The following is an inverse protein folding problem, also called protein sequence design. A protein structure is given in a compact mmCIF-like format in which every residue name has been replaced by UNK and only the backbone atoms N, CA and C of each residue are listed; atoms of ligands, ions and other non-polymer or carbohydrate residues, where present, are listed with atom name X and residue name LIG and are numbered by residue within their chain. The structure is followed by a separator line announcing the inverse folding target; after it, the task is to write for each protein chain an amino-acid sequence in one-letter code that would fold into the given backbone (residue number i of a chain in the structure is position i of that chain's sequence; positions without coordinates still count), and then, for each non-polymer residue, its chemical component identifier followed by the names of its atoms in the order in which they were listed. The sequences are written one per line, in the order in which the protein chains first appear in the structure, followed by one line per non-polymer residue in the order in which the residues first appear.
data_IF_236455648459
#
_entry.id   IF_236455648459
#
_cell.length_a   1.000
_cell.length_b   1.000
_cell.length_c   1.000
_cell.angle_alpha   90.00
_cell.angle_beta   90.00
_cell.angle_gamma   90.00
#
_symmetry.space_group_name_H-M   'P 1'
#
loop_
_entity.id
_entity.type
_entity.pdbx_description
1 polymer ?
#
# COMPACT_ATOMS: atom_id res chain seq x y z
N UNK A 1 9.80 55.23 -60.30
CA UNK A 1 9.25 54.92 -59.44
C UNK A 1 8.17 56.27 -59.16
N UNK A 2 7.61 55.57 -58.75
CA UNK A 2 6.34 57.01 -58.95
C UNK A 2 6.30 57.54 -57.29
N UNK A 3 6.97 58.72 -57.08
CA UNK A 3 7.66 59.31 -55.95
C UNK A 3 6.14 59.66 -54.85
N UNK A 4 5.40 59.55 -55.43
CA UNK A 4 3.85 60.17 -54.90
C UNK A 4 3.09 58.74 -53.94
N UNK A 5 3.71 58.06 -53.38
CA UNK A 5 3.43 57.22 -52.55
C UNK A 5 3.23 58.62 -51.45
N UNK A 6 2.32 59.32 -50.89
CA UNK A 6 2.05 60.45 -50.38
C UNK A 6 2.40 59.98 -48.81
N UNK A 7 3.46 61.14 -48.16
CA UNK A 7 3.69 60.98 -46.88
C UNK A 7 2.25 60.50 -45.83
N UNK A 8 1.35 61.37 -46.06
CA UNK A 8 -0.08 60.95 -45.73
C UNK A 8 -0.22 59.58 -45.77
N UNK A 9 -0.05 59.10 -46.30
CA UNK A 9 -0.53 57.14 -46.74
C UNK A 9 0.82 56.75 -45.79
N UNK A 10 1.68 56.94 -46.33
CA UNK A 10 2.63 55.90 -44.68
C UNK A 10 2.17 56.57 -43.67
N UNK A 11 1.72 57.66 -43.45
CA UNK A 11 1.44 58.28 -41.91
C UNK A 11 0.13 57.01 -41.34
N UNK A 12 -0.45 57.48 -42.62
CA UNK A 12 -2.23 56.21 -42.16
C UNK A 12 -1.89 54.77 -41.91
N UNK A 13 -1.37 54.69 -42.83
CA UNK A 13 -0.74 52.82 -42.52
C UNK A 13 -0.24 52.81 -41.53
N UNK A 14 0.74 53.59 -41.46
CA UNK A 14 1.62 53.31 -39.96
C UNK A 14 0.40 53.51 -38.69
N UNK A 15 -0.30 54.34 -38.35
CA UNK A 15 -1.36 54.74 -37.65
C UNK A 15 -2.00 53.17 -37.69
N UNK A 16 -3.01 52.72 -38.25
CA UNK A 16 -3.62 51.95 -38.79
C UNK A 16 -3.05 49.92 -38.28
N UNK A 17 -1.24 50.47 -38.22
CA UNK A 17 -0.52 48.86 -38.04
C UNK A 17 -0.36 49.21 -36.49
N UNK A 18 -0.20 50.22 -35.90
CA UNK A 18 -0.08 51.09 -34.66
C UNK A 18 -0.98 50.30 -33.41
N UNK A 19 -2.24 50.86 -34.50
CA UNK A 19 -3.59 50.05 -33.56
C UNK A 19 -3.49 48.90 -33.66
N UNK A 20 -3.49 48.19 -34.85
CA UNK A 20 -3.76 46.29 -35.25
C UNK A 20 -2.74 45.83 -34.28
N UNK A 21 -1.13 46.61 -34.15
CA UNK A 21 -0.46 45.87 -32.80
C UNK A 21 -0.86 46.20 -31.51
N UNK A 22 -1.28 47.23 -30.84
CA UNK A 22 -1.74 47.30 -29.62
C UNK A 22 -2.95 46.58 -29.41
N UNK A 23 -3.78 46.23 -30.45
CA UNK A 23 -5.35 45.39 -30.10
C UNK A 23 -4.50 44.19 -30.00
N UNK A 24 -3.90 43.78 -30.77
CA UNK A 24 -2.78 42.29 -30.69
C UNK A 24 -2.78 42.10 -29.43
N UNK A 25 -1.67 42.73 -28.42
CA UNK A 25 -1.01 42.87 -27.35
C UNK A 25 -1.71 42.75 -26.22
N UNK A 26 -2.86 43.81 -26.41
CA UNK A 26 -4.27 43.54 -25.90
C UNK A 26 -4.64 41.96 -25.26
N UNK A 27 -5.08 41.72 -26.89
CA UNK A 27 -5.53 40.00 -26.79
C UNK A 27 -4.74 38.93 -26.33
N UNK A 28 -3.73 39.62 -26.49
CA UNK A 28 -2.49 38.41 -26.07
C UNK A 28 -2.36 38.59 -24.26
N UNK A 29 -2.67 39.41 -24.17
CA UNK A 29 -2.74 39.82 -22.46
C UNK A 29 -3.65 38.82 -21.75
N UNK A 30 -4.82 39.63 -22.20
CA UNK A 30 -6.16 39.22 -21.62
C UNK A 30 -6.61 37.27 -21.97
N UNK A 31 -5.62 36.69 -23.25
CA UNK A 31 -5.52 35.64 -23.33
C UNK A 31 -4.57 34.66 -22.11
N UNK A 32 -3.59 35.59 -21.92
CA UNK A 32 -2.64 34.71 -21.44
C UNK A 32 -3.33 34.79 -19.32
N UNK A 33 -4.19 36.40 -19.10
CA UNK A 33 -4.51 36.63 -17.84
C UNK A 33 -5.53 35.35 -17.35
N UNK A 34 -6.32 34.71 -18.23
CA UNK A 34 -7.39 33.63 -18.62
C UNK A 34 -7.30 32.43 -18.38
N UNK A 35 -5.57 32.23 -18.62
CA UNK A 35 -5.22 30.99 -18.97
C UNK A 35 -4.61 30.72 -17.11
N UNK A 36 -4.25 32.35 -16.99
CA UNK A 36 -3.68 32.09 -15.32
C UNK A 36 -4.77 31.75 -14.30
N UNK A 37 -6.21 31.99 -14.92
CA UNK A 37 -6.99 32.38 -14.05
C UNK A 37 -7.51 30.84 -13.20
N UNK A 38 -7.57 30.25 -14.91
CA UNK A 38 -8.18 29.22 -15.24
C UNK A 38 -6.98 27.55 -14.69
N UNK A 39 -5.89 28.29 -14.56
CA UNK A 39 -4.60 27.35 -13.62
C UNK A 39 -5.15 27.44 -12.07
N UNK A 40 -5.59 28.69 -11.40
CA UNK A 40 -5.65 28.66 -10.12
C UNK A 40 -7.16 28.45 -9.77
N UNK A 41 -7.74 28.08 -10.80
CA UNK A 41 -9.47 28.38 -10.55
C UNK A 41 -9.73 27.05 -9.75
N UNK A 42 -8.80 25.51 -9.81
CA UNK A 42 -8.67 24.63 -8.91
C UNK A 42 -7.57 23.95 -7.79
N UNK A 43 -7.48 24.37 -6.76
CA UNK A 43 -6.64 24.27 -5.81
C UNK A 43 -6.25 22.99 -5.49
N UNK A 44 -5.05 22.56 -5.29
CA UNK A 44 -4.54 21.66 -4.90
C UNK A 44 -3.60 20.81 -6.43
N UNK A 45 -4.01 21.22 -7.47
CA UNK A 45 -3.77 20.78 -8.65
C UNK A 45 -2.53 21.05 -9.13
N UNK A 46 -2.02 20.13 -9.75
CA UNK A 46 -0.76 20.29 -11.02
C UNK A 46 -0.37 21.78 -11.64
N UNK A 47 -1.43 22.17 -12.53
CA UNK A 47 -1.48 23.68 -13.29
C UNK A 47 -1.24 24.78 -12.05
N UNK A 48 -2.04 24.48 -10.62
CA UNK A 48 -2.14 25.92 -9.53
C UNK A 48 -0.80 25.51 -9.25
N UNK A 49 -0.26 24.54 -8.89
CA UNK A 49 1.59 24.58 -8.38
C UNK A 49 2.29 24.55 -9.44
N UNK A 50 2.48 24.59 -10.74
CA UNK A 50 3.38 24.92 -11.43
C UNK A 50 3.10 26.53 -11.76
N UNK A 51 1.89 27.09 -12.03
CA UNK A 51 1.62 28.75 -12.06
C UNK A 51 2.08 29.46 -10.88
N UNK A 52 2.16 28.86 -9.45
CA UNK A 52 2.73 29.44 -8.04
C UNK A 52 4.08 29.24 -8.07
N UNK A 53 4.74 27.77 -8.69
CA UNK A 53 6.65 28.00 -8.85
C UNK A 53 6.76 28.73 -9.83
N UNK A 54 5.78 29.04 -11.26
CA UNK A 54 6.45 29.65 -12.21
C UNK A 54 6.65 31.38 -11.90
N UNK A 55 5.44 31.73 -11.05
CA UNK A 55 5.48 33.18 -10.57
C UNK A 55 6.44 33.25 -9.36
N UNK A 56 6.96 32.30 -8.84
CA UNK A 56 8.35 32.75 -7.60
C UNK A 56 9.29 32.74 -8.63
N UNK A 57 9.84 32.30 -9.91
CA UNK A 57 10.74 31.96 -10.62
C UNK A 57 11.29 33.27 -11.25
N UNK A 58 10.13 33.63 -12.36
CA UNK A 58 9.85 34.22 -13.10
C UNK A 58 9.75 35.90 -13.26
N UNK A 59 8.48 35.97 -12.14
CA UNK A 59 7.60 36.95 -11.88
C UNK A 59 6.48 36.72 -12.64
N UNK A 60 5.47 38.12 -12.73
CA UNK A 60 5.26 38.48 -13.89
C UNK A 60 5.44 39.19 -15.10
N UNK A 61 5.89 38.73 -16.19
CA UNK A 61 6.41 39.35 -17.33
C UNK A 61 5.35 40.68 -17.21
N UNK A 62 6.51 41.41 -17.89
CA UNK A 62 5.87 42.77 -18.24
C UNK A 62 5.03 42.61 -19.37
N UNK A 63 3.85 43.65 -19.56
CA UNK A 63 3.13 43.81 -21.06
C UNK A 63 3.92 44.00 -22.39
N UNK A 64 3.54 43.07 -23.08
CA UNK A 64 5.01 42.59 -24.01
C UNK A 64 5.52 41.40 -24.00
N UNK A 65 5.83 41.11 -22.96
CA UNK A 65 6.61 39.93 -22.83
C UNK A 65 5.75 38.66 -21.98
N UNK A 66 4.63 38.40 -22.67
CA UNK A 66 4.32 37.35 -22.31
C UNK A 66 4.49 35.98 -22.75
N UNK A 67 4.91 35.97 -23.90
CA UNK A 67 6.04 35.05 -24.57
C UNK A 67 6.49 34.32 -24.01
N UNK A 68 7.15 35.07 -22.78
CA UNK A 68 8.67 34.22 -22.02
C UNK A 68 7.49 33.05 -20.98
N UNK A 69 6.18 33.73 -20.69
CA UNK A 69 5.78 33.04 -20.10
C UNK A 69 4.98 31.82 -20.44
N UNK A 70 4.16 32.17 -21.62
CA UNK A 70 3.86 30.79 -23.11
C UNK A 70 4.86 30.37 -23.06
N UNK A 71 6.29 30.43 -23.88
CA UNK A 71 7.41 29.35 -23.36
C UNK A 71 7.75 28.72 -22.38
N UNK A 72 7.71 28.91 -21.08
CA UNK A 72 7.92 28.14 -19.95
C UNK A 72 7.01 27.49 -19.82
N UNK A 73 5.59 28.05 -19.85
CA UNK A 73 4.74 26.88 -19.49
C UNK A 73 4.49 26.18 -20.80
N UNK A 74 4.78 26.00 -21.74
CA UNK A 74 5.01 25.05 -23.35
C UNK A 74 6.23 23.90 -23.10
N UNK A 75 7.67 24.61 -22.63
CA UNK A 75 8.46 24.28 -21.93
C UNK A 75 8.18 22.97 -21.02
N UNK A 76 7.20 23.10 -19.52
CA UNK A 76 6.85 22.43 -18.24
C UNK A 76 6.18 21.27 -19.30
N UNK A 77 5.21 21.32 -19.59
CA UNK A 77 3.95 20.76 -20.67
C UNK A 77 4.63 19.96 -21.23
N UNK A 78 5.93 19.68 -22.05
CA UNK A 78 6.43 18.93 -23.01
C UNK A 78 7.25 17.96 -22.56
N UNK A 79 8.07 18.51 -21.17
CA UNK A 79 9.39 17.85 -20.39
C UNK A 79 8.95 17.74 -18.81
N UNK A 80 9.12 18.46 -18.05
CA UNK A 80 8.28 18.44 -16.80
C UNK A 80 7.12 17.39 -16.63
N UNK A 81 5.85 17.77 -16.92
CA UNK A 81 4.59 17.05 -17.07
C UNK A 81 4.63 15.64 -17.29
N UNK A 82 5.30 15.35 -18.61
CA UNK A 82 5.64 14.18 -19.20
C UNK A 82 6.75 13.30 -18.08
N UNK A 83 7.60 13.89 -17.80
CA UNK A 83 9.02 12.84 -16.54
C UNK A 83 8.41 12.90 -15.00
N UNK A 84 7.54 14.33 -14.86
CA UNK A 84 6.61 14.10 -13.71
C UNK A 84 5.58 12.84 -13.70
N UNK A 85 4.99 12.79 -14.91
CA UNK A 85 3.98 11.77 -15.08
C UNK A 85 4.62 10.04 -14.80
N UNK A 86 5.68 10.20 -15.40
CA UNK A 86 6.51 8.79 -15.38
C UNK A 86 7.06 8.41 -13.67
N UNK A 87 7.19 9.58 -13.08
CA UNK A 87 8.09 9.06 -11.69
C UNK A 87 6.80 9.18 -10.96
N UNK A 88 5.57 9.35 -11.02
CA UNK A 88 4.46 9.13 -10.54
C UNK A 88 3.94 8.01 -10.79
N UNK A 89 4.44 7.09 -12.10
CA UNK A 89 3.51 5.86 -12.17
C UNK A 89 4.45 4.80 -11.87
N UNK A 90 5.87 5.15 -12.10
CA UNK A 90 6.54 4.36 -10.96
C UNK A 90 6.75 4.32 -9.50
N UNK A 91 6.50 5.08 -8.95
CA UNK A 91 6.26 5.52 -7.81
C UNK A 91 5.25 4.43 -7.17
N UNK A 92 4.18 4.97 -7.70
CA UNK A 92 3.23 4.18 -7.62
C UNK A 92 2.99 2.29 -7.57
N UNK A 93 3.54 1.94 -8.88
CA UNK A 93 4.46 0.90 -9.26
C UNK A 93 4.80 0.16 -8.57
N UNK A 94 5.93 0.77 -7.76
CA UNK A 94 6.99 0.17 -6.71
C UNK A 94 6.26 0.08 -5.57
N UNK A 95 5.17 1.02 -4.90
CA UNK A 95 4.88 1.06 -3.38
C UNK A 95 3.95 -0.34 -3.68
N UNK A 96 3.09 -0.16 -4.63
CA UNK A 96 2.20 -1.23 -4.96
C UNK A 96 2.92 -2.35 -4.74
N UNK A 97 3.99 -2.92 -5.89
CA UNK A 97 4.27 -4.10 -5.85
C UNK A 97 5.13 -4.40 -3.92
N UNK A 98 5.84 -3.46 -3.57
CA UNK A 98 5.98 -3.94 -2.00
C UNK A 98 4.78 -4.12 -1.25
N UNK A 99 4.11 -3.03 -1.61
CA UNK A 99 2.94 -4.07 -0.53
C UNK A 99 2.13 -4.95 -0.88
N UNK A 100 1.99 -5.46 -2.28
CA UNK A 100 1.64 -7.14 -2.62
C UNK A 100 2.70 -7.76 -2.19
N UNK A 101 4.22 -7.59 -2.07
CA UNK A 101 4.98 -8.49 -1.69
C UNK A 101 4.75 -9.03 -0.11
N UNK A 102 4.53 -8.07 0.57
CA UNK A 102 4.09 -8.05 1.76
C UNK A 102 2.63 -8.98 2.38
N UNK A 103 1.57 -8.58 1.36
CA UNK A 103 0.27 -9.67 1.42
C UNK A 103 0.73 -10.65 0.86
N UNK A 104 1.45 -11.44 -0.05
CA UNK A 104 1.79 -12.45 -0.14
C UNK A 104 2.50 -13.48 1.01
N UNK A 105 3.37 -12.61 1.89
CA UNK A 105 3.91 -12.78 2.54
C UNK A 105 3.11 -13.31 3.76
N UNK A 106 1.96 -12.22 4.13
CA UNK A 106 0.85 -12.67 5.07
C UNK A 106 0.22 -14.08 4.98
N UNK A 107 -0.04 -13.74 3.54
CA UNK A 107 -0.50 -15.37 2.76
C UNK A 107 -0.01 -16.37 2.87
N UNK A 108 1.20 -16.63 3.30
CA UNK A 108 2.05 -17.74 3.52
C UNK A 108 2.30 -18.16 4.90
N UNK A 109 2.56 -16.70 5.25
CA UNK A 109 2.71 -17.58 6.24
C UNK A 109 1.26 -17.80 7.32
N UNK A 110 -0.08 -17.44 6.91
CA UNK A 110 -1.32 -18.20 7.78
C UNK A 110 -1.44 -19.24 6.53
N UNK A 111 -0.80 -19.96 5.57
CA UNK A 111 -0.86 -21.06 5.05
C UNK A 111 0.53 -22.23 5.58
N UNK A 112 1.04 -21.88 6.10
CA UNK A 112 2.08 -22.28 6.92
C UNK A 112 1.91 -22.61 8.06
N UNK A 113 1.47 -21.29 9.07
CA UNK A 113 0.85 -22.28 9.99
C UNK A 113 -0.43 -22.91 10.10
N UNK A 114 -1.53 -22.92 9.24
CA UNK A 114 -2.25 -23.79 8.64
C UNK A 114 -1.76 -25.42 8.37
N UNK A 115 -0.96 -24.92 7.51
CA UNK A 115 -0.07 -26.48 7.40
C UNK A 115 0.45 -26.90 8.83
N UNK A 116 1.39 -26.16 9.10
CA UNK A 116 1.63 -26.87 10.84
C UNK A 116 0.52 -27.57 11.59
N UNK A 117 -0.78 -26.75 11.51
CA UNK A 117 -1.47 -26.84 12.71
C UNK A 117 -2.00 -28.29 12.44
N UNK A 118 -2.50 -28.69 10.88
CA UNK A 118 -2.57 -29.88 10.56
C UNK A 118 -1.69 -31.17 10.52
N UNK A 119 -0.57 -30.72 10.17
CA UNK A 119 0.81 -31.71 10.70
C UNK A 119 0.39 -32.05 12.07
N UNK A 120 0.60 -31.30 13.15
CA UNK A 120 0.79 -31.47 14.64
C UNK A 120 -0.71 -32.45 14.88
N UNK A 121 -1.89 -31.89 14.16
CA UNK A 121 -3.44 -32.72 14.63
C UNK A 121 -3.11 -34.19 14.47
N UNK A 122 -2.01 -34.68 12.91
CA UNK A 122 -1.82 -35.86 13.21
C UNK A 122 -1.29 -36.64 13.64
N UNK A 123 -0.05 -35.91 14.14
CA UNK A 123 0.95 -36.32 14.77
C UNK A 123 0.39 -36.81 16.12
N UNK A 124 -0.82 -35.81 16.67
CA UNK A 124 -1.30 -36.23 18.52
C UNK A 124 -1.83 -37.21 18.06
N UNK A 125 -2.86 -37.65 17.04
CA UNK A 125 -3.77 -38.42 17.22
C UNK A 125 -3.28 -40.23 16.82
N UNK A 126 -1.50 -40.22 16.93
CA UNK A 126 -1.13 -41.26 16.49
C UNK A 126 -0.27 -42.43 17.63
N UNK A 127 -0.98 -42.03 18.80
CA UNK A 127 -1.02 -43.48 19.60
C UNK A 127 -0.20 -42.66 21.15
N UNK A 128 -0.58 -41.41 21.96
CA UNK A 128 -0.83 -41.13 23.21
C UNK A 128 -1.51 -41.56 24.16
N UNK A 129 -2.15 -42.60 24.17
CA UNK A 129 -3.25 -43.04 25.27
C UNK A 129 -2.61 -43.38 26.89
N UNK A 130 -3.01 -42.09 27.77
CA UNK A 130 -2.61 -42.27 28.94
C UNK A 130 -3.47 -42.45 30.09
N UNK A 131 -3.68 -42.99 30.75
CA UNK A 131 -4.15 -42.94 31.89
C UNK A 131 -4.79 -42.02 32.11
N UNK A 132 -5.95 -41.81 31.88
CA UNK A 132 -6.84 -40.25 32.41
C UNK A 132 -7.05 -39.66 31.79
N UNK A 133 -6.52 -39.33 30.21
CA UNK A 133 -6.74 -38.64 29.41
C UNK A 133 -7.12 -39.25 28.06
N UNK A 134 -8.36 -39.19 27.92
CA UNK A 134 -8.86 -39.82 26.34
C UNK A 134 -8.73 -39.29 24.77
N UNK A 135 -8.22 -37.61 24.56
CA UNK A 135 -7.89 -36.99 24.15
C UNK A 135 -7.50 -36.14 23.78
N UNK A 136 -6.08 -35.68 23.37
CA UNK A 136 -5.56 -34.21 23.56
C UNK A 136 -5.83 -33.76 22.25
N UNK A 137 -5.88 -32.57 21.64
CA UNK A 137 -6.12 -32.04 20.87
C UNK A 137 -5.78 -30.76 20.74
N UNK A 138 -4.92 -30.36 19.97
CA UNK A 138 -4.23 -28.54 19.58
C UNK A 138 -4.53 -28.24 18.22
N UNK A 139 -5.21 -27.05 18.73
CA UNK A 139 -5.82 -25.93 17.83
C UNK A 139 -4.48 -24.90 17.28
N UNK A 140 -4.41 -24.25 16.94
CA UNK A 140 -3.36 -23.63 15.76
C UNK A 140 -3.80 -22.75 15.21
N UNK A 141 -4.01 -21.13 14.72
CA UNK A 141 -4.69 -20.36 14.18
C UNK A 141 -4.01 -18.95 14.02
N UNK A 142 -4.26 -18.19 13.20
CA UNK A 142 -3.44 -16.97 13.01
C UNK A 142 -4.60 -15.62 12.93
N UNK A 143 -4.71 -14.84 13.57
CA UNK A 143 -5.09 -13.67 13.60
C UNK A 143 -5.09 -12.33 12.55
N UNK A 144 -3.84 -13.09 11.04
CA UNK A 144 -3.71 -11.98 10.55
C UNK A 144 -4.73 -11.43 9.77
N UNK A 145 -5.73 -12.03 9.02
CA UNK A 145 -6.90 -11.39 8.63
C UNK A 145 -8.21 -10.57 9.68
N UNK A 146 -7.37 -10.47 10.73
CA UNK A 146 -8.36 -9.79 11.74
C UNK A 146 -7.45 -8.75 11.98
N UNK A 147 -6.26 -8.12 12.05
CA UNK A 147 -5.62 -6.80 12.03
C UNK A 147 -6.16 -5.80 11.14
N UNK A 148 -6.45 -4.56 11.62
CA UNK A 148 -6.62 -3.37 11.17
C UNK A 148 -6.12 -3.12 9.63
N UNK A 149 -4.99 -3.55 9.59
CA UNK A 149 -4.33 -3.02 7.98
C UNK A 149 -4.85 -4.14 6.91
N UNK A 150 -5.50 -5.20 7.35
CA UNK A 150 -5.85 -6.53 6.41
C UNK A 150 -6.52 -5.86 5.12
N UNK A 151 -7.84 -5.03 5.48
CA UNK A 151 -8.58 -5.15 4.50
C UNK A 151 -7.88 -3.60 3.92
N UNK A 152 -7.42 -2.62 4.49
CA UNK A 152 -6.54 -1.62 3.75
C UNK A 152 -5.40 -2.28 2.50
N UNK A 153 -4.68 -3.39 2.67
CA UNK A 153 -3.76 -4.01 1.88
C UNK A 153 -4.51 -4.34 0.82
N UNK A 154 -5.33 -5.67 1.55
CA UNK A 154 -6.73 -5.99 0.54
C UNK A 154 -7.28 -5.47 -0.96
N UNK A 155 -7.58 -4.16 -0.35
CA UNK A 155 -7.96 -3.11 -1.67
C UNK A 155 -7.09 -2.64 -2.03
N UNK A 156 -5.98 -2.20 -1.61
CA UNK A 156 -4.89 -1.56 -2.74
C UNK A 156 -4.38 -2.76 -3.49
N UNK A 157 -4.12 -3.84 -2.79
CA UNK A 157 -3.91 -5.04 -3.63
C UNK A 157 -4.73 -5.15 -5.18
N UNK A 158 -6.12 -4.98 -4.85
CA UNK A 158 -7.13 -5.23 -6.16
C UNK A 158 -7.22 -4.10 -7.04
N UNK A 159 -7.05 -2.89 -6.00
CA UNK A 159 -6.82 -1.10 -6.99
C UNK A 159 -5.49 -1.54 -7.87
N UNK A 160 -4.58 -2.07 -7.21
CA UNK A 160 -3.62 -2.37 -7.97
C UNK A 160 -3.67 -2.89 -9.24
N UNK A 161 -4.44 -4.27 -9.12
CA UNK A 161 -4.04 -5.81 -9.97
C UNK A 161 -4.78 -4.75 -11.44
N UNK A 162 -6.34 -4.26 -10.69
CA UNK A 162 -7.29 -3.29 -11.93
C UNK A 162 -6.21 -2.23 -12.75
N UNK A 163 -5.41 -1.47 -12.36
CA UNK A 163 -4.78 -0.45 -12.71
C UNK A 163 -3.44 -0.93 -13.69
N UNK A 164 -2.82 -1.87 -12.97
CA UNK A 164 -1.29 -2.88 -13.77
C UNK A 164 -2.17 -3.12 -15.42
N UNK A 165 -3.06 -3.60 -15.16
CA UNK A 165 -3.22 -3.93 -16.75
C UNK A 165 -4.06 -3.06 -17.85
N UNK A 166 -4.14 -1.73 -17.30
CA UNK A 166 -4.44 -0.38 -18.07
C UNK A 166 -2.93 0.49 -18.58
N UNK A 167 -1.76 0.00 -18.82
CA UNK A 167 -0.39 0.04 -19.34
C UNK A 167 -0.23 1.39 -18.37
N UNK A 168 0.20 2.35 -19.06
CA UNK A 168 1.04 3.56 -18.95
C UNK A 168 0.62 4.65 -18.34
N UNK A 169 -0.89 4.11 -18.19
CA UNK A 169 -2.20 5.32 -17.28
C UNK A 169 -1.40 5.82 -15.69
N UNK A 170 -2.04 7.07 -15.81
CA UNK A 170 -1.54 7.78 -14.47
C UNK A 170 -2.77 6.72 -13.17
N UNK A 171 -1.78 6.80 -12.28
CA UNK A 171 -2.98 5.61 -10.96
C UNK A 171 -4.21 6.21 -10.73
N UNK A 172 -5.27 5.58 -10.75
CA UNK A 172 -6.39 6.29 -10.70
C UNK A 172 -6.71 6.55 -9.40
N UNK A 173 -7.76 7.85 -9.07
CA UNK A 173 -8.18 7.82 -7.70
C UNK A 173 -8.33 6.70 -6.68
N UNK A 174 -9.28 5.62 -7.39
CA UNK A 174 -9.67 4.69 -6.47
C UNK A 174 -8.11 4.23 -5.74
N UNK A 175 -6.95 4.07 -6.74
CA UNK A 175 -5.66 3.50 -5.88
C UNK A 175 -4.85 4.50 -5.27
N UNK A 176 -5.06 5.63 -5.51
CA UNK A 176 -4.08 6.87 -4.64
C UNK A 176 -4.89 6.58 -2.92
N UNK A 177 -7.04 6.85 -3.36
CA UNK A 177 -7.16 6.66 -1.94
C UNK A 177 -6.72 5.56 -1.21
N UNK A 178 -6.97 4.18 -1.97
CA UNK A 178 -6.50 2.89 -1.06
C UNK A 178 -5.01 2.64 -0.75
N UNK A 179 -4.10 3.54 -1.43
CA UNK A 179 -2.55 4.02 -0.95
C UNK A 179 -2.46 4.68 0.30
N UNK A 180 -3.25 6.03 0.54
CA UNK A 180 -3.47 6.44 1.58
C UNK A 180 -3.79 5.84 2.97
N UNK A 181 -4.97 5.09 2.89
CA UNK A 181 -5.33 4.48 3.41
C UNK A 181 -4.16 3.35 4.20
N UNK A 182 -3.91 2.71 3.36
CA UNK A 182 -2.46 2.23 3.98
C UNK A 182 -1.60 2.63 4.70
N UNK A 183 -0.98 3.94 4.05
CA UNK A 183 -0.20 4.89 4.65
C UNK A 183 -0.40 5.15 5.44
N UNK A 184 -1.92 5.59 5.90
CA UNK A 184 -2.79 5.97 7.31
C UNK A 184 -2.54 4.56 8.66
N UNK A 185 -2.88 3.57 8.23
CA UNK A 185 -3.02 2.62 8.99
C UNK A 185 -1.43 2.10 9.53
N UNK A 186 -0.20 1.96 8.48
CA UNK A 186 1.02 1.61 8.55
C UNK A 186 1.74 2.71 9.38
N UNK A 187 1.20 3.69 9.47
CA UNK A 187 1.92 4.98 10.21
C UNK A 187 1.71 5.03 11.63
N UNK A 188 0.20 4.37 12.16
CA UNK A 188 0.01 4.10 13.85
C UNK A 188 0.79 3.27 14.06
N UNK A 189 1.71 3.52 14.69
CA UNK A 189 2.33 2.55 15.99
C UNK A 189 1.57 1.83 16.91
N UNK A 190 0.17 1.82 16.80
CA UNK A 190 -0.09 0.64 17.30
C UNK A 190 -1.11 -0.28 16.63
N UNK A 191 -0.50 -0.39 15.23
CA UNK A 191 -1.16 -1.16 13.74
C UNK A 191 -0.24 -1.79 13.61
N UNK A 192 0.63 -2.29 14.06
CA UNK A 192 1.85 -3.66 13.44
C UNK A 192 1.93 -3.89 14.56
N UNK A 193 1.60 -5.15 14.21
CA UNK A 193 1.98 -6.38 15.45
C UNK A 193 3.63 -6.62 15.27
N UNK A 194 4.56 -6.81 16.00
CA UNK A 194 5.91 -6.40 16.23
C UNK A 194 6.36 -7.63 15.83
N UNK A 195 5.59 -8.58 16.78
CA UNK A 195 6.19 -10.07 16.46
C UNK A 195 5.13 -11.23 16.18
N UNK A 196 5.81 -11.68 14.40
CA UNK A 196 4.90 -12.86 14.07
C UNK A 196 4.43 -13.62 15.38
N UNK A 197 4.79 -13.95 16.20
CA UNK A 197 4.35 -14.69 17.45
C UNK A 197 2.58 -14.42 17.69
N UNK A 198 2.76 -13.30 17.90
CA UNK A 198 1.55 -12.41 18.64
C UNK A 198 0.44 -12.85 17.55
N UNK A 199 0.51 -12.83 16.57
CA UNK A 199 -0.48 -13.29 15.56
C UNK A 199 -0.97 -14.93 15.46
N UNK A 200 -0.45 -15.44 16.22
CA UNK A 200 -0.89 -16.47 16.36
C UNK A 200 -1.29 -17.19 17.52
N UNK A 201 -2.14 -18.11 17.50
CA UNK A 201 -3.57 -18.16 18.59
C UNK A 201 -3.14 -19.55 18.75
N UNK A 202 -2.55 -20.36 20.07
CA UNK A 202 -2.97 -21.55 20.30
C UNK A 202 -4.03 -21.84 21.16
N UNK A 203 -4.59 -22.62 21.50
CA UNK A 203 -5.73 -23.90 21.88
C UNK A 203 -5.59 -24.79 22.18
N UNK A 204 -5.47 -25.42 23.48
CA UNK A 204 -5.42 -26.72 23.58
C UNK A 204 -6.52 -27.65 24.57
N UNK A 205 -7.19 -28.39 23.61
CA UNK A 205 -8.05 -29.47 24.26
C UNK A 205 -8.02 -30.38 24.89
N UNK A 206 -8.36 -31.13 25.89
CA UNK A 206 -7.79 -32.80 26.44
C UNK A 206 -9.42 -33.18 26.92
N UNK A 207 -9.32 -34.09 26.60
CA UNK A 207 -10.79 -34.99 27.38
C UNK A 207 -10.01 -35.59 28.45
N UNK A 208 -10.53 -35.46 29.58
CA UNK A 208 -9.91 -35.95 30.88
C UNK A 208 -11.06 -36.79 31.03
N UNK A 209 -10.99 -38.21 31.97
CA UNK A 209 -11.73 -39.27 32.28
C UNK A 209 -12.47 -38.60 33.20
N UNK A 210 -13.82 -38.73 33.64
CA UNK A 210 -14.30 -37.93 34.75
C UNK A 210 -14.81 -36.42 34.84
N UNK A 211 -13.99 -36.08 34.11
CA UNK A 211 -14.10 -33.93 34.20
C UNK A 211 -14.42 -33.64 32.93
N UNK A 212 -14.54 -34.47 32.13
CA UNK A 212 -14.83 -33.75 30.16
C UNK A 212 -13.91 -33.32 29.55
N UNK A 213 -14.50 -32.28 29.06
CA UNK A 213 -13.54 -31.52 27.84
C UNK A 213 -12.78 -30.29 28.33
N UNK A 214 -11.97 -30.02 28.42
CA UNK A 214 -10.91 -28.62 29.34
C UNK A 214 -10.55 -27.98 27.92
N UNK A 215 -10.37 -26.83 27.78
CA UNK A 215 -9.64 -26.08 26.51
C UNK A 215 -8.83 -25.16 27.55
N UNK A 216 -7.98 -24.91 26.97
CA UNK A 216 -6.89 -24.07 27.42
C UNK A 216 -6.44 -22.93 26.44
N UNK A 217 -6.27 -21.24 26.12
CA UNK A 217 -5.71 -20.64 25.21
C UNK A 217 -4.55 -19.84 25.57
N UNK A 218 -3.59 -20.34 26.96
CA UNK A 218 -2.50 -19.79 27.74
C UNK A 218 -2.06 -20.66 28.26
N UNK A 219 -1.15 -20.36 28.80
CA UNK A 219 -0.11 -21.20 30.29
C UNK A 219 -0.93 -21.14 31.19
N UNK A 220 -1.17 -19.92 31.94
CA UNK A 220 -2.31 -19.76 33.04
C UNK A 220 -3.78 -20.30 33.19
N UNK A 221 -4.62 -20.84 31.69
CA UNK A 221 -5.58 -21.66 31.89
C UNK A 221 -5.28 -23.32 31.57
N UNK A 222 -3.76 -23.24 30.97
CA UNK A 222 -3.55 -24.72 30.57
C UNK A 222 -2.84 -25.43 32.36
N UNK A 223 -2.38 -24.82 33.49
CA UNK A 223 -2.08 -24.94 34.06
C UNK A 223 -3.81 -25.25 35.68
N UNK A 224 -4.37 -24.37 34.81
CA UNK A 224 -5.82 -25.10 35.58
C UNK A 224 -7.09 -26.25 35.28
N UNK A 225 -6.42 -26.47 33.97
CA UNK A 225 -7.16 -27.43 33.16
C UNK A 225 -7.13 -28.73 34.40
N UNK A 226 -6.40 -29.11 34.79
CA UNK A 226 -6.08 -30.13 35.83
C UNK A 226 -5.12 -30.20 36.73
N UNK A 227 -5.06 -31.11 37.78
CA UNK A 227 -4.05 -31.33 38.77
C UNK A 227 -2.62 -31.02 37.84
N UNK A 228 -1.51 -30.61 38.84
CA UNK A 228 -0.70 -30.19 37.95
C UNK A 228 0.77 -31.32 37.11
N UNK A 229 0.30 -32.61 37.93
CA UNK A 229 0.63 -34.04 36.90
C UNK A 229 0.00 -33.97 35.55
N UNK A 230 -1.05 -33.66 35.59
CA UNK A 230 -1.96 -33.61 33.98
C UNK A 230 -1.91 -32.57 33.10
N UNK A 231 -1.48 -31.84 33.76
CA UNK A 231 -1.01 -30.50 33.12
C UNK A 231 0.01 -30.72 32.11
N UNK A 232 1.37 -31.18 33.22
CA UNK A 232 2.74 -31.77 32.60
C UNK A 232 2.71 -33.03 31.82
N UNK A 233 1.67 -33.97 31.44
CA UNK A 233 1.71 -34.76 30.38
C UNK A 233 1.19 -34.23 29.45
N UNK A 234 0.15 -33.25 29.11
CA UNK A 234 -0.65 -32.20 28.19
C UNK A 234 0.65 -31.93 27.59
N UNK A 235 1.63 -30.90 28.29
CA UNK A 235 2.50 -30.30 27.90
C UNK A 235 3.57 -31.44 26.68
N UNK A 236 3.68 -32.58 27.68
CA UNK A 236 5.05 -33.45 26.88
C UNK A 236 4.23 -34.39 26.01
N UNK A 237 3.08 -34.62 26.11
CA UNK A 237 2.12 -35.39 24.31
C UNK A 237 2.17 -33.84 23.28
N UNK A 238 1.99 -32.95 23.93
CA UNK A 238 2.18 -31.67 22.83
C UNK A 238 3.93 -32.00 22.55
N UNK A 239 4.92 -31.83 23.07
CA UNK A 239 6.37 -31.86 22.73
C UNK A 239 6.44 -32.83 22.06
N UNK A 240 6.05 -34.14 22.12
CA UNK A 240 7.19 -35.26 21.59
C UNK A 240 5.78 -35.31 19.97
N UNK A 241 4.84 -34.58 19.78
CA UNK A 241 4.07 -34.19 18.61
C UNK A 241 5.05 -33.35 17.82
N UNK A 242 5.64 -32.30 18.55
CA UNK A 242 6.40 -31.46 17.50
C UNK A 242 7.93 -31.63 17.43
N UNK A 243 8.57 -33.05 18.29
CA UNK A 243 9.91 -33.73 18.22
C UNK A 243 9.33 -34.69 17.02
N UNK A 244 7.91 -35.64 16.48
CA UNK A 244 7.74 -36.20 15.67
C UNK A 244 7.72 -35.42 14.60
N UNK A 245 6.91 -34.34 14.38
CA UNK A 245 7.07 -33.47 13.40
C UNK A 245 8.25 -33.15 12.53
N UNK A 246 9.20 -32.51 13.57
CA UNK A 246 10.57 -32.51 13.28
C UNK A 246 11.41 -33.81 12.42
N UNK A 247 11.42 -34.89 13.27
CA UNK A 247 12.26 -36.21 12.84
C UNK A 247 11.94 -36.33 11.62
N UNK A 248 10.60 -36.30 11.14
CA UNK A 248 10.45 -36.74 9.91
C UNK A 248 10.62 -36.17 9.04
N UNK A 249 11.17 -34.98 8.79
CA UNK A 249 11.94 -33.67 7.92
C UNK A 249 13.40 -34.81 7.65
N UNK A 250 13.62 -34.66 8.66
CA UNK A 250 15.24 -34.76 8.98
C UNK A 250 15.47 -36.50 9.09
N UNK A 251 15.09 -37.64 8.58
CA UNK A 251 15.59 -38.59 8.70
C UNK A 251 16.32 -39.18 9.94
N UNK A 252 16.69 -38.20 10.94
CA UNK A 252 17.43 -38.93 12.42
C UNK A 252 17.01 -39.57 13.23
N UNK A 253 17.41 -40.78 12.97
CA UNK A 253 16.69 -41.67 14.48
C UNK A 253 17.66 -40.81 15.88
N UNK A 254 16.65 -40.53 16.80
CA UNK A 254 17.71 -40.30 17.76
C UNK A 254 16.70 -41.08 18.63
N UNK A 255 16.96 -42.54 19.33
CA UNK A 255 16.06 -42.91 20.22
C UNK A 255 15.80 -42.26 21.32
N UNK A 256 15.05 -41.89 21.78
CA UNK A 256 14.30 -41.43 23.27
C UNK A 256 14.31 -42.97 23.97
N UNK A 257 15.15 -42.88 24.82
CA UNK A 257 15.09 -43.95 26.03
C UNK A 257 14.05 -43.27 27.31
N UNK A 258 12.89 -44.37 27.44
CA UNK A 258 11.98 -43.31 28.34
C UNK A 258 12.31 -44.38 29.38
#
# INVERSE_FOLDING_TARGET
FDDRVSLELLSARRRELQRNYAELLKRIHEGVDDIRKQMMSTPNTDPERYHTSAQQRIGYPPPGQEYLWIEGLRGWYQHEHAQNKTTLIQLGKTFAQNISAFWSGLGNFKKQVGNFASDLKSHLHQGLVFANIADVSVIITTDVDKQNYWQAIEALHNEYDSWHTQGDALPPASFISAAREVAMVLSDDKGLVADPVDLINLQVTANIDGDGSKVAKNEASLARMSSNGLSYIILVVILIGFINRIRRKERVAVPFVV
#
